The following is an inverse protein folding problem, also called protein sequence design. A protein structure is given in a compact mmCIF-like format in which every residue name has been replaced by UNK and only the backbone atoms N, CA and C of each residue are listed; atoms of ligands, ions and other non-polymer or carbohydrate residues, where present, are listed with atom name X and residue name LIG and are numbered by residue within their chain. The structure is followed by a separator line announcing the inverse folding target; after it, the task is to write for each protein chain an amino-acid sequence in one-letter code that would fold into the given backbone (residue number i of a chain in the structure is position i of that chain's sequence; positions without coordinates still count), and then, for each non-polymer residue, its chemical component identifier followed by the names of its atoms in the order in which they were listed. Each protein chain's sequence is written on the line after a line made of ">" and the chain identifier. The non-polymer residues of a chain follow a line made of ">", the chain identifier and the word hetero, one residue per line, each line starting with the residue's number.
data_IF_011753336755
#
_entry.id   IF_011753336755
#
_cell.length_a   1.000
_cell.length_b   1.000
_cell.length_c   1.000
_cell.angle_alpha   90.00
_cell.angle_beta   90.00
_cell.angle_gamma   90.00
#
_symmetry.space_group_name_H-M   'P 1'
#
loop_
_entity.id
_entity.type
_entity.pdbx_description
1 polymer ?
#
# COMPACT_ATOMS: atom_id res chain seq x y z
N UNK A 1 -23.64 -2.84 2.59
CA UNK A 1 -23.02 -2.34 3.44
C UNK A 1 -23.44 -1.00 3.92
N UNK A 2 -23.17 -0.96 5.20
CA UNK A 2 -23.73 0.32 6.00
C UNK A 2 -22.69 1.42 5.45
N UNK A 3 -23.26 2.50 6.27
CA UNK A 3 -21.91 3.86 6.60
C UNK A 3 -20.89 3.14 7.43
N UNK A 4 -21.19 2.37 8.31
CA UNK A 4 -20.31 2.18 9.35
C UNK A 4 -19.58 0.80 8.55
N UNK A 5 -19.68 0.19 7.37
CA UNK A 5 -18.41 -0.76 7.28
C UNK A 5 -17.47 0.29 6.17
N UNK A 6 -17.94 1.12 5.40
CA UNK A 6 -17.28 2.05 4.55
C UNK A 6 -16.36 3.01 5.56
N UNK A 7 -16.69 3.43 7.01
CA UNK A 7 -15.98 4.00 7.40
C UNK A 7 -14.36 3.14 8.33
N UNK A 8 -14.98 1.68 8.72
CA UNK A 8 -14.33 0.78 9.05
C UNK A 8 -13.37 0.39 8.13
N UNK A 9 -13.58 0.82 6.70
CA UNK A 9 -13.05 0.28 5.52
C UNK A 9 -11.47 1.29 5.53
N UNK A 10 -12.08 2.59 5.40
CA UNK A 10 -11.33 3.66 5.45
C UNK A 10 -10.09 4.02 6.52
N UNK A 11 -10.63 3.48 7.91
CA UNK A 11 -9.39 2.99 9.05
C UNK A 11 -8.36 1.82 8.65
N UNK A 12 -9.03 0.60 7.73
CA UNK A 12 -7.96 -0.26 7.91
C UNK A 12 -7.20 -0.16 6.70
N UNK A 13 -7.86 0.36 5.22
CA UNK A 13 -6.87 0.40 4.17
C UNK A 13 -5.84 1.10 4.41
N UNK A 14 -5.27 2.39 4.91
CA UNK A 14 -4.17 2.77 5.25
C UNK A 14 -3.30 2.19 6.41
N UNK A 15 -4.04 1.23 7.26
CA UNK A 15 -2.94 0.24 8.01
C UNK A 15 -2.35 -0.69 7.13
N UNK A 16 -3.27 -1.71 6.38
CA UNK A 16 -2.99 -2.60 5.58
C UNK A 16 -1.71 -1.80 4.68
N UNK A 17 -1.84 -1.02 4.20
CA UNK A 17 -1.00 -0.35 3.08
C UNK A 17 0.40 -0.23 3.85
N UNK A 18 0.35 0.45 5.13
CA UNK A 18 1.63 0.58 5.81
C UNK A 18 2.21 -0.92 6.28
N UNK A 19 1.31 -1.79 6.62
CA UNK A 19 2.08 -2.94 6.75
C UNK A 19 2.50 -4.13 5.51
N UNK A 20 1.51 -3.70 4.52
CA UNK A 20 2.59 -4.62 3.38
C UNK A 20 3.42 -3.66 2.64
N UNK A 21 3.89 -2.46 3.05
CA UNK A 21 5.06 -1.69 2.81
C UNK A 21 5.98 -2.14 4.12
N UNK A 22 5.86 -2.55 5.03
CA UNK A 22 6.90 -3.29 5.95
C UNK A 22 6.63 -4.46 5.52
N UNK A 23 6.55 -5.32 5.05
CA UNK A 23 6.54 -6.80 4.60
C UNK A 23 7.35 -6.54 2.83
N UNK A 24 7.22 -5.91 2.24
CA UNK A 24 7.59 -5.98 0.91
C UNK A 24 9.16 -5.56 0.84
N UNK A 25 9.49 -4.53 2.08
CA UNK A 25 10.38 -3.95 2.54
C UNK A 25 11.73 -4.76 2.39
N UNK A 26 10.85 -6.01 3.96
CA UNK A 26 11.44 -7.02 4.77
C UNK A 26 11.95 -8.38 3.22
N UNK A 27 10.84 -8.49 2.99
CA UNK A 27 10.94 -9.52 1.51
C UNK A 27 12.12 -9.34 0.58
N UNK A 28 12.12 -7.88 0.15
CA UNK A 28 13.30 -7.48 -0.94
C UNK A 28 14.74 -6.92 0.06
N UNK A 29 14.90 -7.24 1.67
CA UNK A 29 16.23 -7.36 2.00
C UNK A 29 16.49 -9.06 2.07
N UNK A 30 15.52 -9.60 2.54
CA UNK A 30 15.83 -11.05 2.07
C UNK A 30 16.25 -11.70 0.93
N UNK A 31 15.61 -11.06 0.24
CA UNK A 31 16.00 -11.53 -1.50
C UNK A 31 17.55 -11.08 -1.36
N UNK A 32 17.66 -10.02 -1.62
CA UNK A 32 18.84 -9.93 -1.79
C UNK A 32 20.40 -10.27 -0.60
N UNK A 33 20.14 -11.28 0.19
CA UNK A 33 20.53 -11.61 1.14
C UNK A 33 21.01 -13.08 0.50
N UNK A 34 20.10 -13.91 -0.45
CA UNK A 34 20.18 -14.89 -1.13
C UNK A 34 20.59 -15.00 -2.20
N UNK A 35 20.78 -13.96 -3.01
CA UNK A 35 20.75 -13.18 -4.51
C UNK A 35 22.32 -14.34 -4.61
N UNK A 36 22.99 -14.39 -4.23
CA UNK A 36 24.57 -15.47 -4.20
C UNK A 36 24.64 -17.09 -4.02
N UNK A 37 23.67 -17.47 -2.85
CA UNK A 37 23.48 -18.44 -2.18
C UNK A 37 22.21 -18.96 -2.65
N UNK A 38 20.93 -19.05 -3.14
CA UNK A 38 19.86 -19.56 -3.60
C UNK A 38 19.38 -18.85 -4.35
N UNK A 39 19.40 -18.35 -5.61
CA UNK A 39 18.43 -17.55 -7.07
C UNK A 39 17.47 -17.85 -6.96
N UNK A 40 16.86 -19.20 -6.85
CA UNK A 40 15.31 -19.65 -7.02
C UNK A 40 14.37 -18.69 -5.48
N UNK A 41 15.09 -19.26 -4.42
CA UNK A 41 14.58 -17.91 -2.97
C UNK A 41 14.65 -16.41 -3.30
N UNK A 42 16.18 -16.41 -3.57
CA UNK A 42 15.39 -15.28 -4.08
C UNK A 42 14.58 -14.72 -4.92
N UNK A 43 14.58 -15.28 -6.25
CA UNK A 43 13.68 -14.98 -6.92
C UNK A 43 12.08 -14.96 -6.12
N UNK A 44 11.22 -16.00 -5.77
CA UNK A 44 10.07 -16.31 -5.16
C UNK A 44 9.75 -14.70 -3.64
N UNK A 45 11.04 -14.26 -3.28
CA UNK A 45 11.05 -13.01 -2.29
C UNK A 45 10.24 -11.98 -3.04
N UNK A 46 11.38 -11.68 -4.32
CA UNK A 46 11.41 -10.78 -5.44
C UNK A 46 9.41 -10.58 -5.45
N UNK A 47 9.15 -11.56 -6.31
CA UNK A 47 8.16 -12.22 -6.50
C UNK A 47 7.03 -11.26 -5.21
N UNK A 48 6.97 -12.54 -3.94
CA UNK A 48 6.01 -11.68 -3.23
C UNK A 48 6.28 -10.28 -2.94
N UNK A 49 7.35 -9.35 -2.54
CA UNK A 49 7.90 -7.89 -2.65
C UNK A 49 6.53 -7.07 -3.69
N UNK A 50 6.67 -7.84 -5.12
CA UNK A 50 5.93 -7.39 -6.33
C UNK A 50 4.58 -7.71 -5.96
N UNK A 51 4.16 -8.97 -5.81
CA UNK A 51 2.61 -9.18 -5.12
C UNK A 51 1.77 -8.16 -4.33
N UNK A 52 3.28 -7.50 -3.04
CA UNK A 52 2.58 -6.61 -2.24
C UNK A 52 2.07 -5.35 -3.00
N UNK A 53 2.88 -5.15 -4.40
CA UNK A 53 2.96 -3.64 -4.60
C UNK A 53 1.52 -3.58 -5.22
N UNK A 54 1.50 -4.78 -5.91
CA UNK A 54 -0.05 -4.92 -6.62
C UNK A 54 -1.14 -4.69 -6.15
N UNK A 55 -1.41 -5.55 -4.78
CA UNK A 55 -1.88 -5.02 -3.91
C UNK A 55 -2.41 -3.92 -3.22
N UNK A 56 -1.16 -3.09 -2.96
CA UNK A 56 -1.05 -1.88 -2.49
C UNK A 56 -1.81 -1.04 -3.55
N UNK A 57 -2.00 -1.23 -4.90
CA UNK A 57 -2.13 -0.41 -6.20
C UNK A 57 -3.85 -0.78 -6.11
N UNK A 58 -4.44 -1.76 -5.86
CA UNK A 58 -6.19 -2.11 -5.47
C UNK A 58 -6.42 -1.54 -4.48
N UNK A 59 -5.58 -1.49 -3.19
CA UNK A 59 -6.18 -1.02 -1.60
C UNK A 59 -6.23 0.61 -1.59
N UNK A 60 -5.26 1.01 -2.68
CA UNK A 60 -5.44 2.57 -2.70
C UNK A 60 -6.45 3.05 -3.30
N UNK A 61 -7.04 2.03 -4.83
CA UNK A 61 -7.93 2.49 -5.45
C UNK A 61 -9.27 1.70 -4.71
N UNK A 62 -9.22 1.25 -3.99
CA UNK A 62 -10.40 0.88 -2.98
C UNK A 62 -10.61 2.11 -1.83
N UNK A 63 -9.54 3.14 -1.48
CA UNK A 63 -9.59 3.49 -0.56
C UNK A 63 -10.10 4.76 -1.46
N UNK A 64 -9.91 5.50 -1.79
CA UNK A 64 -10.43 6.97 -2.76
C UNK A 64 -12.02 5.96 -3.14
N UNK A 65 -12.15 5.14 -3.52
CA UNK A 65 -13.70 4.87 -4.08
C UNK A 65 -14.69 4.48 -2.91
N UNK A 66 -13.76 4.36 -1.88
CA UNK A 66 -14.69 4.65 -0.29
C UNK A 66 -14.80 5.45 0.45
N UNK A 67 -13.91 6.89 -0.50
CA UNK A 67 -14.16 8.18 -0.27
C UNK A 67 -13.16 8.91 1.09
N UNK A 68 -12.07 7.75 1.02
CA UNK A 68 -10.99 8.04 1.65
C UNK A 68 -9.87 8.71 1.07
N UNK A 69 -9.42 9.70 1.90
CA UNK A 69 -8.14 11.09 1.12
C UNK A 69 -6.99 9.95 0.72
N UNK A 70 -6.60 10.25 -0.62
CA UNK A 70 -5.32 9.66 -0.97
C UNK A 70 -4.12 10.65 -0.49
N UNK A 71 -3.18 10.22 0.57
CA UNK A 71 -2.04 11.19 0.52
C UNK A 71 -1.32 11.16 -0.56
N UNK A 72 -1.51 12.57 -1.14
CA UNK A 72 -0.66 13.10 -2.14
C UNK A 72 -2.09 14.00 -2.84
N UNK A 73 -3.21 14.96 -2.62
CA UNK A 73 -3.80 15.80 -3.59
C UNK A 73 -3.97 16.69 -2.47
N UNK A 74 -2.66 17.73 -2.94
CA UNK A 74 -3.10 19.42 -2.53
C UNK A 74 -4.60 19.86 -3.16
N UNK A 75 -5.09 19.70 -1.91
CA UNK A 75 -6.70 20.26 -2.39
C UNK A 75 -6.26 21.87 -1.83
N UNK A 76 -5.44 22.71 -2.70
CA UNK A 76 -4.90 24.41 -3.00
C UNK A 76 -6.40 25.37 -2.66
N UNK A 77 -6.83 25.33 -1.39
CA UNK A 77 -8.51 26.14 -0.89
C UNK A 77 -7.74 27.75 -1.20
N UNK A 78 -8.29 27.98 -2.68
CA UNK A 78 -7.99 29.62 -2.72
C UNK A 78 -8.84 30.08 -1.83
N UNK A 79 -8.23 30.89 -1.01
CA UNK A 79 -8.77 32.28 0.34
C UNK A 79 -8.96 33.49 -0.87
N UNK A 80 -10.13 33.72 -1.42
CA UNK A 80 -10.45 34.76 -1.81
C UNK A 80 -10.38 36.24 -0.81
N UNK A 81 -9.92 37.05 -0.80
CA UNK A 81 -9.87 38.43 -0.12
C UNK A 81 -10.87 39.55 0.01
N UNK A 82 -12.07 39.33 0.83
CA UNK A 82 -12.65 40.61 0.78
C UNK A 82 -12.16 41.83 1.40
#
# INVERSE_FOLDING_TARGET
>A
MTMDDLEKLRVLLPHWLEHNAGHGQEFARWAALFEGNNQEIAALLREASASLQDADAALRKALHLSGGEMPGHEHHHHNLPG
#
